data_IF_521571017215
#
_entry.id   IF_521571017215
#
_cell.length_a   1.000
_cell.length_b   1.000
_cell.length_c   1.000
_cell.angle_alpha   90.00
_cell.angle_beta   90.00
_cell.angle_gamma   90.00
#
_symmetry.space_group_name_H-M   'P 1'
#
loop_
_entity.id
_entity.type
_entity.pdbx_description
1 polymer ?
#
# COMPACT_ATOMS: atom_id res chain seq x y z
N UNK A 1 -18.47 20.77 -30.59
CA UNK A 1 -18.74 21.00 -29.52
C UNK A 1 -17.62 20.48 -28.35
N UNK A 2 -17.37 22.13 -27.65
CA UNK A 2 -15.54 21.52 -27.04
C UNK A 2 -16.04 21.68 -25.74
N UNK A 3 -17.08 22.15 -25.55
CA UNK A 3 -17.66 22.32 -23.89
C UNK A 3 -17.60 20.59 -23.19
N UNK A 4 -18.29 19.75 -23.76
CA UNK A 4 -18.67 18.21 -23.66
C UNK A 4 -16.72 17.88 -23.18
N UNK A 5 -15.94 17.81 -24.14
CA UNK A 5 -14.68 17.51 -24.10
C UNK A 5 -13.83 18.05 -22.69
N UNK A 6 -14.30 19.55 -22.21
CA UNK A 6 -13.58 20.11 -21.14
C UNK A 6 -14.58 19.24 -19.82
N UNK A 7 -15.68 19.32 -19.76
CA UNK A 7 -16.14 18.23 -18.50
C UNK A 7 -15.93 17.12 -18.72
N UNK A 8 -15.90 16.15 -19.23
CA UNK A 8 -15.01 15.09 -19.62
C UNK A 8 -13.91 14.95 -18.57
N UNK A 9 -13.11 15.44 -19.11
CA UNK A 9 -11.72 15.39 -18.52
C UNK A 9 -11.61 16.30 -17.39
N UNK A 10 -12.63 16.97 -16.58
CA UNK A 10 -12.84 17.47 -15.22
C UNK A 10 -12.88 16.34 -14.57
N UNK A 11 -14.31 15.03 -14.29
CA UNK A 11 -14.65 14.26 -14.22
C UNK A 11 -13.38 13.32 -14.14
N UNK A 12 -12.64 12.67 -14.81
CA UNK A 12 -11.67 12.05 -14.90
C UNK A 12 -10.45 12.32 -13.75
N UNK A 13 -10.34 13.51 -14.37
CA UNK A 13 -9.10 14.25 -13.30
C UNK A 13 -9.70 14.35 -12.11
N UNK A 14 -10.51 14.11 -11.60
CA UNK A 14 -11.22 14.38 -10.14
C UNK A 14 -11.19 12.75 -9.34
N UNK A 15 -11.80 11.84 -10.66
CA UNK A 15 -11.60 10.78 -10.35
C UNK A 15 -10.36 9.89 -9.65
N UNK A 16 -9.28 10.17 -10.58
CA UNK A 16 -8.18 9.96 -10.37
C UNK A 16 -7.50 10.41 -8.63
N UNK A 17 -7.89 11.54 -8.60
CA UNK A 17 -7.26 12.20 -7.71
C UNK A 17 -8.18 11.43 -6.42
N UNK A 18 -8.87 10.97 -6.39
CA UNK A 18 -10.03 10.27 -5.51
C UNK A 18 -9.18 8.82 -5.46
N UNK A 19 -8.82 8.23 -6.54
CA UNK A 19 -8.12 7.06 -6.39
C UNK A 19 -6.91 6.75 -5.67
N UNK A 20 -5.99 8.02 -5.94
CA UNK A 20 -5.21 8.15 -5.55
C UNK A 20 -4.68 8.36 -3.79
N UNK A 21 -5.44 8.81 -3.05
CA UNK A 21 -6.33 9.76 -2.44
C UNK A 21 -6.75 8.59 -1.53
N UNK A 22 -7.48 7.39 -1.97
CA UNK A 22 -7.40 6.01 -1.51
C UNK A 22 -6.16 5.10 -1.46
N UNK A 23 -5.24 5.21 -2.29
CA UNK A 23 -4.08 4.17 -2.30
C UNK A 23 -3.21 4.91 -0.96
N UNK A 24 -2.83 6.02 -0.93
CA UNK A 24 -1.95 6.64 0.16
C UNK A 24 -2.74 6.29 1.37
N UNK A 25 -4.10 6.53 1.78
CA UNK A 25 -4.89 6.13 3.32
C UNK A 25 -4.68 4.81 3.12
N UNK A 26 -4.67 3.71 2.18
CA UNK A 26 -4.14 2.69 2.68
C UNK A 26 -3.04 2.03 2.94
N UNK A 27 -1.90 2.84 2.24
CA UNK A 27 -0.56 2.57 2.20
C UNK A 27 0.10 3.07 4.14
N UNK A 28 -0.72 4.40 4.49
CA UNK A 28 -0.29 4.43 5.09
C UNK A 28 -1.08 3.72 6.36
N UNK A 29 -2.37 3.48 6.16
CA UNK A 29 -2.83 2.59 7.33
C UNK A 29 -1.77 0.97 7.21
N UNK A 30 -1.88 0.06 6.12
CA UNK A 30 -0.76 -0.45 6.42
C UNK A 30 0.58 -0.44 7.27
N UNK A 31 1.30 0.75 6.65
CA UNK A 31 2.48 1.33 7.14
C UNK A 31 2.19 1.53 8.79
N UNK A 32 1.08 1.72 9.51
CA UNK A 32 0.84 1.65 11.17
C UNK A 32 0.52 0.83 11.50
N UNK A 33 -0.72 0.09 10.65
CA UNK A 33 -0.82 -1.16 11.29
C UNK A 33 0.75 -2.48 11.45
N UNK A 34 1.98 -2.50 10.83
CA UNK A 34 3.47 -2.90 10.71
C UNK A 34 3.50 -2.37 11.73
N UNK A 35 3.46 -0.96 11.75
CA UNK A 35 4.50 0.00 12.95
C UNK A 35 4.22 -0.54 14.47
N UNK A 36 2.64 -0.91 14.80
CA UNK A 36 2.25 -1.04 15.98
C UNK A 36 3.02 -2.46 16.50
N UNK A 37 2.58 -3.62 14.94
CA UNK A 37 3.01 -4.75 15.54
C UNK A 37 4.52 -5.23 15.50
N UNK A 38 5.36 -4.14 15.08
CA UNK A 38 6.87 -3.44 15.52
C UNK A 38 7.07 -3.42 16.62
N UNK A 39 6.23 -2.33 17.42
CA UNK A 39 5.90 -1.84 18.89
C UNK A 39 5.71 -3.21 20.08
N UNK A 40 4.90 -4.00 19.63
CA UNK A 40 4.30 -4.96 20.47
C UNK A 40 5.19 -6.37 20.18
N UNK A 41 5.87 -6.49 19.01
CA UNK A 41 6.84 -7.48 19.39
C UNK A 41 8.04 -7.20 19.85
N UNK A 42 8.42 -5.87 19.40
CA UNK A 42 9.63 -5.60 20.75
C UNK A 42 9.71 -5.89 22.17
N UNK A 43 8.50 -4.96 21.94
CA UNK A 43 8.03 -5.49 24.09
C UNK A 43 7.54 -6.56 24.71
N UNK A 44 7.08 -7.53 23.47
CA UNK A 44 6.98 -8.69 23.97
C UNK A 44 7.73 -9.90 23.69
N UNK A 45 8.46 -10.10 23.08
CA UNK A 45 9.28 -10.90 22.48
C UNK A 45 10.96 -10.58 22.49
N UNK A 46 11.31 -9.11 22.76
CA UNK A 46 12.79 -8.61 22.38
C UNK A 46 13.53 -8.96 21.28
N UNK A 47 13.00 -9.96 20.02
CA UNK A 47 13.53 -10.55 18.88
C UNK A 47 13.99 -9.13 18.12
N UNK A 48 14.98 -8.52 18.24
CA UNK A 48 15.42 -7.25 17.28
C UNK A 48 15.30 -7.46 15.96
N UNK A 49 15.53 -8.74 15.34
CA UNK A 49 15.59 -9.17 13.63
C UNK A 49 13.96 -8.89 13.35
N UNK A 50 12.94 -9.32 13.85
CA UNK A 50 11.35 -9.71 13.37
C UNK A 50 11.18 -7.94 13.80
N UNK A 51 11.61 -7.22 14.89
CA UNK A 51 11.31 -5.90 15.18
C UNK A 51 12.19 -5.23 14.10
N UNK A 52 13.12 -5.75 13.51
CA UNK A 52 13.32 -4.38 12.97
C UNK A 52 12.93 -4.91 10.74
N UNK A 53 12.47 -5.74 10.77
CA UNK A 53 11.77 -6.33 9.61
C UNK A 53 10.29 -5.33 9.84
N UNK A 54 9.69 -5.70 10.59
CA UNK A 54 8.54 -4.98 10.94
C UNK A 54 8.64 -3.57 10.82
N UNK A 55 9.47 -2.39 11.08
CA UNK A 55 9.50 -1.03 11.34
C UNK A 55 9.87 -0.63 10.11
N UNK A 56 10.88 -1.69 9.24
CA UNK A 56 11.59 -1.27 7.52
C UNK A 56 9.98 -1.47 6.84
N UNK A 57 9.69 -2.43 7.18
CA UNK A 57 8.26 -2.23 6.08
C UNK A 57 6.92 -1.83 6.65
N UNK A 58 6.97 -0.99 7.61
CA UNK A 58 6.36 -0.29 8.05
C UNK A 58 6.84 1.77 7.32
N UNK A 59 8.21 1.33 7.52
CA UNK A 59 8.87 2.40 6.42
C UNK A 59 8.43 2.81 4.94
N UNK A 60 8.35 1.54 4.73
CA UNK A 60 8.59 1.22 3.26
C UNK A 60 6.87 1.43 2.80
N UNK A 61 6.26 1.25 3.33
CA UNK A 61 4.86 1.33 2.72
C UNK A 61 4.62 2.90 2.88
N UNK A 62 5.12 3.20 4.19
CA UNK A 62 4.80 5.06 4.04
C UNK A 62 5.47 5.67 3.26
N UNK A 63 6.80 5.56 2.36
CA UNK A 63 7.66 6.09 1.90
C UNK A 63 6.96 5.77 0.30
N UNK A 64 6.37 4.18 -0.27
CA UNK A 64 6.06 4.17 -1.46
C UNK A 64 4.81 5.09 -1.58
N UNK A 65 3.91 5.01 -0.36
CA UNK A 65 2.31 5.54 -0.65
C UNK A 65 2.43 7.29 -0.83
N UNK A 66 3.54 7.93 -0.31
CA UNK A 66 3.98 9.24 -1.09
C UNK A 66 4.62 9.15 -2.45
N UNK A 67 5.40 8.90 -2.67
CA UNK A 67 6.10 8.46 -3.57
C UNK A 67 4.93 8.17 -5.05
N UNK A 68 4.16 7.10 -5.00
CA UNK A 68 2.81 6.68 -5.78
C UNK A 68 2.00 7.90 -5.72
N UNK A 69 1.94 8.62 -4.89
CA UNK A 69 0.74 9.83 -4.91
C UNK A 69 1.73 10.66 -5.66
N UNK A 70 3.16 10.84 -5.90
CA UNK A 70 3.69 11.98 -6.83
C UNK A 70 3.93 11.13 -8.48
N UNK A 71 3.16 9.77 -9.12
CA UNK A 71 3.01 9.28 -10.02
C UNK A 71 4.72 8.65 -10.57
N UNK A 72 5.57 8.35 -9.28
CA UNK A 72 6.97 8.13 -9.94
C UNK A 72 6.71 6.68 -10.26
N UNK A 73 7.25 6.20 -11.53
CA UNK A 73 6.96 5.08 -12.29
C UNK A 73 7.58 4.17 -11.11
N UNK A 74 8.81 4.45 -10.58
CA UNK A 74 9.91 3.09 -9.68
C UNK A 74 8.87 3.12 -8.84
N UNK A 75 8.73 3.66 -8.15
CA UNK A 75 7.68 3.76 -6.72
C UNK A 75 6.56 2.86 -7.16
N UNK A 76 5.91 3.36 -8.21
CA UNK A 76 4.70 2.42 -8.66
C UNK A 76 5.15 1.01 -9.20
N UNK A 77 5.96 0.48 -9.53
CA UNK A 77 6.67 -1.28 -9.94
C UNK A 77 7.39 -1.17 -8.43
N UNK A 78 8.04 -0.55 -7.97
CA UNK A 78 8.43 -1.07 -6.39
C UNK A 78 7.36 -1.22 -5.85
N UNK A 79 6.14 -0.85 -5.37
CA UNK A 79 4.94 -1.32 -4.18
C UNK A 79 4.62 -2.45 -5.25
N UNK A 80 4.05 -2.81 -5.77
CA UNK A 80 3.58 -4.27 -6.91
C UNK A 80 4.46 -4.86 -6.68
N UNK A 81 5.42 -4.63 -6.97
CA UNK A 81 6.46 -5.90 -6.12
C UNK A 81 6.47 -6.09 -4.65
N UNK A 82 6.52 -5.96 -3.36
CA UNK A 82 6.56 -5.46 -2.20
C UNK A 82 4.73 -5.70 -1.95
N UNK A 83 4.04 -5.43 -2.53
CA UNK A 83 3.15 -6.28 -2.03
C UNK A 83 2.82 -7.41 -2.42
N UNK A 84 3.31 -8.21 -3.34
CA UNK A 84 3.23 -9.22 -4.25
C UNK A 84 3.86 -10.18 -3.22
N UNK A 85 5.12 -9.59 -2.90
CA UNK A 85 6.22 -10.41 -1.98
C UNK A 85 5.35 -10.60 -0.42
N UNK A 86 5.22 -9.28 0.49
CA UNK A 86 3.98 -9.80 1.28
C UNK A 86 2.70 -10.31 1.33
N UNK A 87 2.19 -10.76 0.31
CA UNK A 87 0.90 -11.20 -0.03
C UNK A 87 1.52 -13.02 -0.07
N UNK A 88 2.65 -13.52 -0.89
CA UNK A 88 2.78 -14.25 -0.64
C UNK A 88 3.39 -15.02 0.20
N UNK A 89 4.24 -13.97 1.41
CA UNK A 89 5.01 -14.67 2.27
C UNK A 89 3.83 -14.52 3.70
N UNK A 90 2.69 -13.62 3.67
CA UNK A 90 1.78 -13.67 4.64
C UNK A 90 0.32 -15.03 3.85
N UNK A 91 0.68 -15.63 2.81
CA UNK A 91 -0.08 -17.11 2.87
C UNK A 91 0.61 -18.25 3.07
N UNK A 92 2.14 -18.14 3.50
CA UNK A 92 3.13 -18.97 3.16
C UNK A 92 3.39 -19.33 4.81
N UNK A 93 3.21 -18.23 5.33
CA UNK A 93 2.83 -17.97 7.20
C UNK A 93 1.92 -18.90 7.91
N UNK A 94 2.31 -19.32 9.31
CA UNK A 94 0.63 -20.11 9.48
C UNK A 94 0.00 -18.86 9.98
N UNK A 95 -1.63 -18.96 9.35
CA UNK A 95 -2.36 -17.98 9.09
C UNK A 95 -3.45 -18.17 10.61
N UNK A 96 -3.10 -16.25 10.86
CA UNK A 96 -3.96 -15.72 11.75
C UNK A 96 -4.54 -14.92 11.75
N UNK A 97 -5.88 -14.57 12.34
CA UNK A 97 -6.72 -13.87 12.07
C UNK A 97 -6.37 -12.23 11.49
N UNK A 98 -5.04 -12.05 12.23
CA UNK A 98 -4.64 -10.78 12.10
C UNK A 98 -3.60 -10.71 10.73
N UNK A 99 -3.03 -11.70 10.64
CA UNK A 99 -2.28 -11.95 8.67
C UNK A 99 -3.89 -12.22 7.70
N UNK A 100 -4.69 -12.43 8.26
CA UNK A 100 -5.82 -12.16 7.17
C UNK A 100 -6.33 -11.03 7.01
N UNK A 101 -6.76 -10.13 7.84
CA UNK A 101 -6.73 -8.81 7.65
C UNK A 101 -5.36 -7.84 6.94
N UNK A 102 -4.52 -8.07 7.35
CA UNK A 102 -3.34 -7.43 6.50
C UNK A 102 -3.35 -8.19 4.97
N UNK A 103 -3.41 -9.10 4.90
CA UNK A 103 -3.56 -9.93 3.50
C UNK A 103 -4.81 -9.30 2.71
N UNK A 104 -5.74 -8.81 3.09
CA UNK A 104 -7.48 -8.44 2.37
C UNK A 104 -6.80 -6.65 2.38
N UNK A 105 -6.66 -6.32 3.24
CA UNK A 105 -5.93 -5.00 2.57
C UNK A 105 -4.58 -4.79 1.55
N UNK A 106 -3.50 -6.03 1.70
CA UNK A 106 -2.65 -5.95 0.56
C UNK A 106 -3.26 -6.37 -0.87
N UNK A 107 -3.80 -7.20 -1.22
CA UNK A 107 -4.54 -7.27 -2.44
C UNK A 107 -5.78 -6.59 -2.37
N UNK A 108 -5.95 -5.93 -1.66
CA UNK A 108 -7.11 -4.66 -1.95
C UNK A 108 -6.26 -3.64 -2.53
N UNK A 109 -5.33 -3.13 -1.86
CA UNK A 109 -4.35 -1.99 -2.41
C UNK A 109 -3.60 -2.64 -3.81
N UNK A 110 -3.35 -3.75 -3.80
CA UNK A 110 -2.45 -4.30 -5.39
C UNK A 110 -3.60 -4.28 -6.53
N UNK A 111 -4.63 -4.70 -6.06
CA UNK A 111 -6.29 -4.37 -7.47
C UNK A 111 -6.16 -3.10 -7.43
N UNK A 112 -6.25 -1.72 -6.44
CA UNK A 112 -6.03 -0.91 -6.76
C UNK A 112 -5.20 -0.15 -7.60
N UNK A 113 -4.00 -0.54 -7.23
CA UNK A 113 -2.64 -0.43 -8.03
C UNK A 113 -2.45 -0.74 -9.47
N UNK A 114 -3.04 -2.09 -9.95
CA UNK A 114 -3.14 -2.17 -10.97
C UNK A 114 -4.49 -1.65 -11.93
N UNK A 115 -5.50 -1.60 -11.58
CA UNK A 115 -6.11 -0.88 -11.69
C UNK A 115 -6.02 1.12 -12.39
N UNK A 116 -4.91 1.51 -11.52
CA UNK A 116 -4.66 2.74 -11.90
C UNK A 116 -3.62 2.30 -12.59
N UNK A 117 -2.65 1.36 -13.25
CA UNK A 117 -1.74 1.31 -14.50
C UNK A 117 -1.20 2.45 -15.19
N UNK A 118 -2.45 2.25 -15.85
CA UNK A 118 -2.80 3.47 -17.00
C UNK A 118 -2.26 5.04 -16.68
N UNK A 119 -2.37 5.17 -15.57
CA UNK A 119 -1.90 6.37 -15.18
C UNK A 119 -0.62 7.01 -14.72
N UNK A 120 0.29 5.74 -14.70
CA UNK A 120 1.88 5.95 -14.13
C UNK A 120 2.49 5.62 -15.59
#
# INVERSE_FOLDING_TARGET
MPYVKICYNIIIIKRMENQLKNVKLLFILIAVIWFIFGIYTCLESGNILFTAIMFINSGLFFWLGNRVCRREKVAYYGALIVLAINIILTITDQFGVYDFIILVLNIYLFWLLVKIKHYF
#
